data_IF_234108931168
#
_entry.id   IF_234108931168
#
_cell.length_a   1.000
_cell.length_b   1.000
_cell.length_c   1.000
_cell.angle_alpha   90.00
_cell.angle_beta   90.00
_cell.angle_gamma   90.00
#
_symmetry.space_group_name_H-M   'P 1'
#
loop_
_entity.id
_entity.type
_entity.pdbx_description
1 polymer ?
#
# COMPACT_ATOMS: atom_id res chain seq x y z
N UNK A 1 10.04 7.45 -5.68
CA UNK A 1 10.11 6.15 -5.86
C UNK A 1 8.99 5.36 -4.55
N UNK A 2 8.66 4.56 -5.08
CA UNK A 2 7.32 3.38 -4.12
C UNK A 2 8.15 2.56 -3.79
N UNK A 3 8.01 1.72 -2.91
CA UNK A 3 9.03 0.66 -2.41
C UNK A 3 7.81 -0.16 -1.64
N UNK A 4 7.61 -1.77 -2.31
CA UNK A 4 6.25 -2.86 -2.34
C UNK A 4 7.17 -3.56 -1.87
N UNK A 5 6.65 -3.99 -0.87
CA UNK A 5 6.87 -5.40 0.03
C UNK A 5 6.55 -6.63 -1.24
N UNK A 6 7.73 -7.14 -1.16
CA UNK A 6 7.25 -8.64 -2.23
C UNK A 6 7.36 -8.48 -3.73
N UNK A 7 7.42 -9.67 -4.20
CA UNK A 7 8.00 -10.40 -5.59
C UNK A 7 7.24 -10.78 -6.57
N UNK A 8 6.02 -10.43 -6.31
CA UNK A 8 4.74 -10.68 -7.41
C UNK A 8 3.97 -9.84 -7.69
N UNK A 9 4.45 -9.11 -7.99
CA UNK A 9 3.80 -7.38 -9.03
C UNK A 9 3.11 -8.33 -10.58
N UNK A 10 2.12 -8.85 -9.97
CA UNK A 10 0.57 -9.29 -10.76
C UNK A 10 0.92 -8.45 -12.33
N UNK A 11 0.35 -9.06 -13.62
CA UNK A 11 0.21 -8.27 -14.18
C UNK A 11 -0.46 -6.79 -14.43
N UNK A 12 -1.78 -7.43 -13.92
CA UNK A 12 -2.92 -6.75 -13.64
C UNK A 12 -2.32 -5.08 -12.96
N UNK A 13 -1.20 -5.54 -11.43
CA UNK A 13 -0.84 -4.52 -10.97
C UNK A 13 -0.02 -3.62 -11.76
N UNK A 14 0.70 -3.71 -12.50
CA UNK A 14 1.44 -3.10 -13.42
C UNK A 14 0.38 -2.05 -14.46
N UNK A 15 -0.16 -2.71 -14.88
CA UNK A 15 -1.42 -1.97 -15.55
C UNK A 15 -1.87 -0.98 -14.59
N UNK A 16 -2.61 -0.98 -13.65
CA UNK A 16 -3.23 -0.03 -12.22
C UNK A 16 -1.82 1.33 -12.16
N UNK A 17 -1.15 0.17 -12.30
CA UNK A 17 -0.08 1.41 -11.96
C UNK A 17 0.53 2.53 -13.12
N UNK A 18 0.52 2.03 -14.34
CA UNK A 18 0.55 2.67 -15.62
C UNK A 18 -0.30 3.67 -15.95
N UNK A 19 -2.15 2.86 -15.42
CA UNK A 19 -3.22 4.11 -15.31
C UNK A 19 -3.05 5.19 -14.49
N UNK A 20 -2.22 5.22 -12.85
CA UNK A 20 -1.76 5.98 -12.20
C UNK A 20 -1.15 7.02 -12.93
N UNK A 21 0.26 6.20 -13.19
CA UNK A 21 0.98 7.42 -13.98
C UNK A 21 0.40 8.44 -14.76
N UNK A 22 -0.17 7.77 -16.05
CA UNK A 22 -1.14 8.53 -16.90
C UNK A 22 -2.37 9.53 -16.44
N UNK A 23 -2.83 9.33 -14.88
CA UNK A 23 -3.61 10.19 -14.37
C UNK A 23 -2.84 11.11 -13.67
N UNK A 24 -1.88 10.83 -12.69
CA UNK A 24 -1.25 12.04 -12.55
C UNK A 24 -0.07 12.76 -13.10
N UNK A 25 0.29 12.54 -13.83
CA UNK A 25 1.54 12.77 -14.81
C UNK A 25 2.73 12.75 -14.29
N UNK A 26 3.06 11.74 -12.87
CA UNK A 26 4.51 11.85 -12.56
C UNK A 26 4.83 10.90 -12.73
N UNK A 27 5.94 10.24 -13.18
CA UNK A 27 6.59 8.99 -13.35
C UNK A 27 7.05 8.29 -11.96
N UNK A 28 6.46 7.05 -11.93
CA UNK A 28 6.82 6.67 -10.57
C UNK A 28 7.99 5.04 -10.62
N UNK A 29 8.54 5.26 -9.78
CA UNK A 29 10.44 4.35 -9.65
C UNK A 29 9.56 3.35 -8.88
N UNK A 30 9.19 1.80 -9.05
CA UNK A 30 9.31 0.85 -8.14
C UNK A 30 10.69 0.28 -7.76
N UNK A 31 10.68 -0.10 -6.22
CA UNK A 31 11.72 -0.67 -6.02
C UNK A 31 11.64 -1.69 -5.43
N UNK A 32 12.08 -2.60 -5.36
CA UNK A 32 12.12 -3.93 -4.16
C UNK A 32 13.10 -4.01 -3.28
N UNK A 33 12.28 -3.99 -1.94
CA UNK A 33 13.32 -4.64 -0.95
C UNK A 33 13.62 -5.78 -0.34
N UNK A 34 15.04 -5.76 -0.29
CA UNK A 34 15.77 -7.02 -0.25
C UNK A 34 14.97 -7.63 1.06
N UNK A 35 15.43 -9.23 1.06
CA UNK A 35 14.28 -10.37 2.29
C UNK A 35 14.94 -9.48 3.76
N UNK A 36 14.48 -9.60 4.56
CA UNK A 36 14.14 -9.09 5.67
C UNK A 36 14.47 -7.66 6.24
N UNK A 37 14.48 -6.90 5.31
CA UNK A 37 14.34 -5.66 5.39
C UNK A 37 13.17 -4.19 6.10
N UNK A 38 11.96 -5.51 6.68
CA UNK A 38 11.06 -4.70 7.23
C UNK A 38 11.41 -4.10 8.74
N UNK A 39 12.73 -4.71 9.09
CA UNK A 39 13.19 -3.80 10.14
C UNK A 39 13.69 -2.32 9.85
N UNK A 40 13.75 -1.84 8.55
CA UNK A 40 13.88 -0.46 7.93
C UNK A 40 13.25 0.21 7.37
N UNK A 41 12.28 -0.44 7.40
CA UNK A 41 10.80 0.03 6.79
C UNK A 41 10.31 0.89 7.63
N UNK A 42 10.42 2.33 7.47
CA UNK A 42 9.93 3.66 8.08
C UNK A 42 8.71 3.82 8.53
N UNK A 43 7.88 3.27 7.50
CA UNK A 43 6.34 3.39 7.72
C UNK A 43 5.92 1.95 8.97
N UNK A 44 6.73 1.11 8.80
CA UNK A 44 6.31 0.22 9.67
C UNK A 44 6.96 0.42 11.41
N UNK A 45 7.66 1.21 11.09
CA UNK A 45 8.34 2.02 12.28
C UNK A 45 7.61 2.97 12.81
N UNK A 46 7.67 4.20 12.31
CA UNK A 46 6.53 5.50 12.09
C UNK A 46 5.48 5.34 12.78
N UNK A 47 4.00 4.47 11.72
CA UNK A 47 3.20 4.52 11.94
C UNK A 47 2.53 2.83 12.26
N UNK A 48 2.33 1.80 11.82
CA UNK A 48 2.18 0.47 12.44
C UNK A 48 2.60 0.28 13.77
N UNK A 49 3.88 0.68 14.28
CA UNK A 49 4.23 0.21 15.71
C UNK A 49 3.19 0.66 16.59
N UNK A 50 2.80 2.53 16.33
CA UNK A 50 1.69 3.03 16.97
C UNK A 50 0.11 2.33 17.14
N UNK A 51 -0.26 1.90 15.77
CA UNK A 51 -1.73 1.47 15.85
C UNK A 51 -1.83 0.33 16.44
N UNK A 52 -0.41 -0.54 16.61
CA UNK A 52 -0.45 -1.57 17.36
C UNK A 52 -0.81 -1.92 18.56
N UNK A 53 0.00 -0.62 19.30
CA UNK A 53 0.21 -0.03 20.61
C UNK A 53 -1.26 0.31 20.96
N UNK A 54 -2.13 0.70 20.32
CA UNK A 54 -3.19 1.37 20.23
C UNK A 54 -4.69 0.41 20.26
N UNK A 55 -4.14 -1.06 19.64
CA UNK A 55 -4.94 -2.07 19.80
C UNK A 55 -4.59 -3.06 20.88
N UNK A 56 -3.67 -3.12 21.24
CA UNK A 56 -3.23 -3.73 22.27
C UNK A 56 -4.31 -3.67 23.45
N UNK A 57 -4.73 -5.51 23.60
CA UNK A 57 -5.94 -5.75 24.61
C UNK A 57 -7.20 -5.15 24.35
N UNK A 58 -7.09 -4.66 23.14
CA UNK A 58 -8.55 -4.21 22.34
C UNK A 58 -9.33 -5.19 21.54
N UNK A 59 -10.29 -5.93 21.65
CA UNK A 59 -10.75 -6.76 20.13
C UNK A 59 -11.21 -6.02 19.00
N UNK A 60 -10.89 -6.71 17.96
CA UNK A 60 -11.37 -6.04 16.85
C UNK A 60 -12.47 -7.03 16.23
N UNK A 61 -13.51 -6.62 16.44
CA UNK A 61 -14.42 -7.48 16.83
C UNK A 61 -15.66 -7.02 15.24
N UNK A 62 -15.10 -5.14 14.60
CA UNK A 62 -15.85 -4.40 13.49
C UNK A 62 -15.40 -3.75 12.78
N UNK A 63 -15.17 -3.36 11.27
CA UNK A 63 -14.66 -2.37 11.03
C UNK A 63 -14.70 -1.15 11.62
N UNK A 64 -15.77 -0.72 11.97
CA UNK A 64 -16.10 0.48 13.31
C UNK A 64 -15.10 0.33 13.88
N UNK A 65 -15.22 -0.90 14.50
CA UNK A 65 -14.04 -0.55 16.09
C UNK A 65 -12.35 -0.74 15.17
N UNK A 66 -12.21 -1.57 14.03
CA UNK A 66 -10.85 -1.19 13.66
C UNK A 66 -10.50 0.25 13.50
N UNK A 67 -11.64 0.80 12.37
CA UNK A 67 -11.31 1.78 11.84
C UNK A 67 -11.13 3.45 13.23
N UNK A 68 -11.77 3.34 13.92
CA UNK A 68 -12.05 3.97 15.37
C UNK A 68 -10.57 3.53 16.07
N UNK A 69 -9.95 2.44 16.27
CA UNK A 69 -8.86 2.35 16.60
C UNK A 69 -7.20 2.37 15.91
N UNK A 70 -7.73 2.74 14.67
CA UNK A 70 -6.57 3.41 13.67
C UNK A 70 -6.67 4.56 14.13
N UNK A 71 -7.26 5.33 13.59
CA UNK A 71 -8.46 7.04 13.62
C UNK A 71 -7.73 7.64 15.14
N UNK A 72 -7.77 7.07 15.96
CA UNK A 72 -7.24 7.25 17.60
C UNK A 72 -5.94 7.36 17.21
N UNK A 73 -4.34 7.01 16.75
CA UNK A 73 -3.24 6.56 16.80
C UNK A 73 -2.68 8.60 16.58
N UNK A 74 -2.36 9.46 17.48
CA UNK A 74 -1.67 10.24 17.76
C UNK A 74 -0.18 10.03 18.92
N UNK A 75 0.47 10.56 18.01
CA UNK A 75 1.88 10.51 18.66
C UNK A 75 2.75 11.74 19.19
N UNK A 76 3.11 12.03 20.07
CA UNK A 76 4.30 13.43 20.78
C UNK A 76 4.66 14.40 19.38
N UNK A 77 5.16 13.65 18.65
CA UNK A 77 5.93 14.00 17.60
C UNK A 77 5.00 14.64 16.71
N UNK A 78 3.75 14.47 16.41
CA UNK A 78 2.68 15.01 15.15
C UNK A 78 2.32 14.20 14.86
N UNK A 79 2.29 12.97 14.98
CA UNK A 79 1.66 12.26 13.76
C UNK A 79 0.11 11.91 14.28
N UNK A 80 -0.28 11.74 13.07
CA UNK A 80 -2.12 11.77 12.90
C UNK A 80 -2.48 11.16 12.22
N UNK A 81 -3.52 10.20 12.16
CA UNK A 81 -3.79 8.86 11.33
C UNK A 81 -5.46 9.11 11.15
N UNK A 82 -5.92 8.92 9.86
CA UNK A 82 -7.72 9.47 9.07
C UNK A 82 -7.20 7.61 8.54
N UNK A 83 -8.22 7.33 8.77
CA UNK A 83 -8.85 6.14 8.31
C UNK A 83 -10.25 6.10 8.24
N UNK A 84 -10.46 5.49 6.99
CA UNK A 84 -12.08 5.23 5.87
C UNK A 84 -12.20 3.81 6.22
N UNK A 85 -13.41 3.79 6.04
CA UNK A 85 -14.01 2.51 5.96
C UNK A 85 -14.51 2.61 3.84
N UNK A 86 -13.82 1.60 3.24
CA UNK A 86 -13.43 1.26 1.53
C UNK A 86 -14.69 0.42 1.49
N UNK A 87 -16.39 0.67 0.86
CA UNK A 87 -16.88 -0.52 0.70
C UNK A 87 -16.98 -1.25 -0.65
N UNK A 88 -15.69 -0.31 -1.59
CA UNK A 88 -15.98 -1.01 -2.90
C UNK A 88 -15.70 -2.44 -2.90
N UNK A 89 -16.33 -3.07 -3.96
CA UNK A 89 -16.25 -4.62 -4.49
C UNK A 89 -15.37 -4.14 -5.75
N UNK A 90 -14.33 -5.18 -5.53
CA UNK A 90 -13.25 -5.47 -6.39
C UNK A 90 -13.19 -6.91 -7.39
N UNK A 91 -14.03 -6.63 -8.70
CA UNK A 91 -13.94 -8.02 -9.25
C UNK A 91 -12.40 -8.69 -9.05
N UNK A 92 -12.43 -9.95 -9.10
CA UNK A 92 -11.01 -10.84 -8.79
C UNK A 92 -11.11 -11.59 -10.08
N UNK A 93 -9.60 -12.01 -10.45
CA UNK A 93 -9.27 -12.95 -11.64
C UNK A 93 -9.72 -12.00 -13.04
N UNK A 94 -9.62 -10.81 -13.07
CA UNK A 94 -9.46 -9.80 -14.37
C UNK A 94 -8.30 -10.74 -15.05
N UNK A 95 -8.38 -11.14 -16.42
CA UNK A 95 -7.10 -11.62 -16.83
C UNK A 95 -7.06 -10.36 -18.17
N UNK A 96 -5.60 -9.62 -18.04
CA UNK A 96 -5.20 -8.98 -19.14
C UNK A 96 -4.29 -9.94 -20.42
N UNK A 97 -4.85 -9.49 -21.39
CA UNK A 97 -3.92 -10.05 -22.77
C UNK A 97 -2.64 -9.37 -22.85
N UNK A 98 -1.35 -10.31 -23.58
CA UNK A 98 -0.59 -9.76 -23.84
C UNK A 98 -0.11 -8.83 -24.41
N UNK A 99 -1.24 -8.26 -25.62
CA UNK A 99 -0.93 -7.42 -26.15
C UNK A 99 -1.07 -5.90 -25.06
N UNK A 100 -2.05 -6.07 -24.06
CA UNK A 100 -1.96 -4.86 -23.09
C UNK A 100 -0.89 -4.40 -22.08
N UNK A 101 -0.44 -5.84 -21.61
CA UNK A 101 0.85 -6.01 -21.25
C UNK A 101 1.97 -5.61 -22.11
N UNK A 102 2.45 -6.02 -23.14
CA UNK A 102 3.09 -4.90 -24.37
C UNK A 102 2.86 -3.79 -24.42
N UNK A 103 1.84 -2.77 -24.18
CA UNK A 103 2.18 -1.29 -24.41
C UNK A 103 2.43 -0.52 -22.87
N UNK A 104 2.45 -1.24 -22.07
CA UNK A 104 2.83 -0.81 -20.93
C UNK A 104 4.35 -0.09 -20.94
N UNK A 105 4.62 1.25 -20.48
CA UNK A 105 5.88 1.92 -20.74
C UNK A 105 6.70 1.64 -19.51
N UNK A 106 7.53 0.71 -19.02
CA UNK A 106 8.43 0.09 -18.11
C UNK A 106 9.12 0.03 -18.30
N UNK A 107 10.52 0.61 -18.12
CA UNK A 107 11.71 0.70 -18.18
C UNK A 107 12.36 0.74 -16.49
N UNK A 108 13.58 -0.19 -16.77
CA UNK A 108 14.46 -0.46 -15.79
C UNK A 108 15.24 0.83 -15.25
N UNK A 109 15.28 1.01 -13.76
CA UNK A 109 15.91 2.50 -13.21
C UNK A 109 17.18 2.28 -13.17
N UNK A 110 17.85 3.28 -14.09
CA UNK A 110 19.17 3.47 -14.43
C UNK A 110 20.41 3.62 -13.00
#
# INVERSE_FOLDING_TARGET
TVAVPTDHATGEWKIHLQELVNQIGIPITVCHYPPGTSKWNKIEHRMFSFISMNWKGRPLTSYETVIKLIASTKTRNGLTITAREHNKEYTTGIKHSDEEMAKLRIEPHP
#
